data_IF_214182707632
#
_entry.id   IF_214182707632
#
_cell.length_a   1.000
_cell.length_b   1.000
_cell.length_c   1.000
_cell.angle_alpha   90.00
_cell.angle_beta   90.00
_cell.angle_gamma   90.00
#
_symmetry.space_group_name_H-M   'P 1'
#
loop_
_entity.id
_entity.type
_entity.pdbx_description
1 polymer ?
#
# COMPACT_ATOMS: atom_id res chain seq x y z
N UNK A 1 -16.02 15.32 -10.82
CA UNK A 1 -16.17 14.44 -9.59
C UNK A 1 -14.99 14.52 -9.24
N UNK A 2 -14.94 14.87 -7.75
CA UNK A 2 -13.34 14.05 -6.83
C UNK A 2 -13.56 13.11 -6.55
N UNK A 3 -12.91 11.56 -7.21
CA UNK A 3 -12.71 10.80 -6.81
C UNK A 3 -12.38 10.42 -5.48
N UNK A 4 -13.59 9.95 -4.44
CA UNK A 4 -13.01 9.33 -3.03
C UNK A 4 -12.68 8.16 -2.83
N UNK A 5 -11.38 8.11 -2.41
CA UNK A 5 -10.40 6.92 -2.35
C UNK A 5 -10.96 5.88 -1.45
N UNK A 6 -11.51 4.62 -1.74
CA UNK A 6 -12.36 3.97 -0.86
C UNK A 6 -11.62 3.47 0.28
N UNK A 7 -12.48 3.74 1.73
CA UNK A 7 -12.27 3.43 3.02
C UNK A 7 -11.62 2.21 3.22
N UNK A 8 -11.83 1.21 2.09
CA UNK A 8 -11.09 -0.16 2.48
C UNK A 8 -9.31 0.14 1.98
N UNK A 9 -9.32 1.11 1.22
CA UNK A 9 -7.30 1.50 1.00
C UNK A 9 -7.00 2.73 1.16
N UNK A 10 -8.04 3.53 1.71
CA UNK A 10 -7.29 4.48 2.33
C UNK A 10 -7.21 4.51 3.79
N UNK A 11 -7.94 3.57 4.94
CA UNK A 11 -7.68 3.68 5.79
C UNK A 11 -6.42 2.76 6.63
N UNK A 12 -6.23 1.60 5.94
CA UNK A 12 -4.74 1.31 6.05
C UNK A 12 -3.41 1.36 6.09
N UNK A 13 -3.65 2.74 5.07
CA UNK A 13 -2.59 3.37 4.88
C UNK A 13 -2.18 4.48 6.31
N UNK A 14 -3.18 5.38 6.37
CA UNK A 14 -3.21 6.42 7.72
C UNK A 14 -3.11 5.70 8.74
N UNK A 15 -3.25 4.28 9.35
CA UNK A 15 -3.66 3.85 10.24
C UNK A 15 -1.67 3.25 10.28
N UNK A 16 -1.02 2.72 8.96
CA UNK A 16 0.31 2.23 9.02
C UNK A 16 1.15 3.49 9.42
N UNK A 17 0.67 4.91 8.84
CA UNK A 17 1.57 6.24 9.60
C UNK A 17 1.25 6.82 10.68
N UNK A 18 0.25 6.69 11.12
CA UNK A 18 0.07 7.00 12.90
C UNK A 18 1.06 5.62 13.52
N UNK A 19 0.74 4.43 13.48
CA UNK A 19 1.76 3.37 14.04
C UNK A 19 2.95 3.45 13.80
N UNK A 20 3.67 4.31 12.64
CA UNK A 20 5.02 4.63 12.26
C UNK A 20 5.42 5.67 12.87
N UNK A 21 4.52 6.82 13.04
CA UNK A 21 4.94 7.88 14.06
C UNK A 21 5.20 8.26 15.69
N UNK A 22 4.03 6.80 16.15
CA UNK A 22 4.03 6.64 17.41
C UNK A 22 5.58 5.76 18.01
N UNK A 23 6.18 4.84 16.71
CA UNK A 23 7.27 4.40 16.98
C UNK A 23 8.28 4.75 16.65
N UNK A 24 8.26 6.56 15.68
CA UNK A 24 9.83 6.93 15.59
C UNK A 24 9.29 8.51 15.87
N UNK A 25 9.89 9.08 17.06
CA UNK A 25 8.94 10.25 17.75
C UNK A 25 9.92 11.24 16.51
N UNK A 26 11.01 11.18 15.65
CA UNK A 26 11.53 11.84 14.34
C UNK A 26 10.69 12.08 13.52
N UNK A 27 9.52 11.20 13.06
CA UNK A 27 8.73 11.41 11.92
C UNK A 27 7.74 12.39 12.41
N UNK A 28 7.09 12.95 11.54
CA UNK A 28 5.90 13.97 11.70
C UNK A 28 4.76 13.74 11.27
N UNK A 29 3.82 12.82 11.90
CA UNK A 29 2.70 12.30 12.03
C UNK A 29 1.97 13.13 11.25
N UNK A 30 1.51 13.81 11.10
CA UNK A 30 0.47 15.39 10.03
C UNK A 30 1.12 15.04 8.80
N UNK A 31 2.29 14.99 8.32
CA UNK A 31 3.46 14.69 7.16
C UNK A 31 3.12 13.45 6.68
N UNK A 32 3.26 12.14 7.41
CA UNK A 32 3.40 10.88 7.39
C UNK A 32 1.75 10.51 7.44
N UNK A 33 0.61 11.02 7.38
CA UNK A 33 -0.86 10.51 7.09
C UNK A 33 -0.64 11.15 6.17
N UNK A 34 -0.47 12.56 5.45
CA UNK A 34 -0.94 13.06 4.13
C UNK A 34 -0.13 12.06 3.05
N UNK A 35 1.29 12.17 3.21
CA UNK A 35 2.29 11.06 2.40
C UNK A 35 1.46 9.76 1.90
N UNK A 36 1.08 9.06 3.48
CA UNK A 36 0.07 7.73 2.89
C UNK A 36 -1.01 8.31 2.45
N UNK A 37 -2.10 8.66 2.57
CA UNK A 37 -3.28 9.07 1.94
C UNK A 37 -3.08 9.15 0.39
N UNK A 38 -2.00 10.43 0.18
CA UNK A 38 -1.55 10.61 -1.56
C UNK A 38 -1.26 9.60 -1.88
N UNK A 39 -0.40 8.41 -1.37
CA UNK A 39 -0.33 6.95 -1.87
C UNK A 39 -1.19 6.30 -2.20
N UNK A 40 -2.29 6.38 -1.18
CA UNK A 40 -3.68 5.63 -1.78
C UNK A 40 -4.43 6.37 -2.35
N UNK A 41 -4.32 7.31 -2.66
CA UNK A 41 -5.30 7.99 -3.78
C UNK A 41 -4.65 7.60 -5.03
N UNK A 42 -3.55 8.02 -5.34
CA UNK A 42 -1.83 7.76 -6.14
C UNK A 42 -2.79 6.08 -7.43
N UNK A 43 -2.67 5.31 -6.13
CA UNK A 43 -2.90 3.78 -6.39
C UNK A 43 -4.14 3.10 -6.77
N UNK A 44 -5.54 4.05 -6.10
CA UNK A 44 -6.70 4.12 -6.78
C UNK A 44 -6.73 4.97 -8.08
N UNK A 45 -6.39 6.02 -8.33
CA UNK A 45 -6.33 6.12 -9.26
C UNK A 45 -6.05 5.52 -10.16
N UNK A 46 -5.02 5.07 -10.14
CA UNK A 46 -3.99 4.27 -11.36
C UNK A 46 -4.50 3.12 -11.93
N UNK A 47 -5.61 2.50 -11.02
CA UNK A 47 -6.87 1.28 -11.25
C UNK A 47 -5.49 0.21 -10.92
N UNK A 48 -4.58 0.34 -9.89
CA UNK A 48 -3.70 -0.66 -10.08
C UNK A 48 -3.92 -2.32 -9.34
N UNK A 49 -5.04 -1.83 -7.94
CA UNK A 49 -5.57 -2.36 -7.42
C UNK A 49 -7.10 -3.32 -7.86
N UNK A 50 -8.03 -2.75 -8.97
CA UNK A 50 -9.11 -2.92 -9.63
C UNK A 50 -9.19 -4.19 -10.05
N UNK A 51 -8.41 -4.80 -10.28
CA UNK A 51 -8.66 -6.48 -10.67
C UNK A 51 -8.52 -7.71 -9.56
N UNK A 52 -8.00 -7.20 -8.37
CA UNK A 52 -8.40 -7.87 -7.11
C UNK A 52 -9.89 -7.86 -6.65
N UNK A 53 -10.16 -8.99 -5.98
CA UNK A 53 -11.14 -9.56 -5.62
C UNK A 53 -11.42 -8.88 -3.82
N UNK A 54 -11.98 -8.41 -3.10
CA UNK A 54 -12.03 -7.77 -1.70
C UNK A 54 -10.97 -8.62 -0.55
N UNK A 55 -11.16 -10.06 -0.84
CA UNK A 55 -9.98 -10.13 -0.09
C UNK A 55 -8.64 -10.75 0.00
N UNK A 56 -8.32 -10.24 -1.50
CA UNK A 56 -6.62 -9.93 -1.82
C UNK A 56 -6.83 -8.69 -2.11
N UNK A 57 -7.62 -7.75 -2.17
CA UNK A 57 -7.02 -6.34 -2.22
C UNK A 57 -7.25 -5.76 -0.43
N UNK A 58 -7.47 -6.64 0.48
CA UNK A 58 -7.37 -6.45 2.26
C UNK A 58 -5.90 -6.90 2.14
N UNK A 59 -5.60 -7.80 1.38
CA UNK A 59 -4.32 -8.38 1.90
C UNK A 59 -3.12 -7.35 1.26
N UNK A 60 -3.72 -7.16 -0.11
CA UNK A 60 -2.71 -6.41 -1.04
C UNK A 60 -2.42 -5.02 0.03
N UNK A 61 -3.36 -4.21 0.20
CA UNK A 61 -3.40 -2.96 0.43
C UNK A 61 -2.67 -3.07 2.42
N UNK A 62 -2.93 -3.44 2.96
CA UNK A 62 -2.35 -4.55 4.03
C UNK A 62 -0.77 -4.33 3.97
N UNK A 63 -0.58 -4.98 3.45
CA UNK A 63 1.21 -5.41 2.97
C UNK A 63 1.81 -4.10 2.44
N UNK A 64 1.20 -3.16 1.48
CA UNK A 64 1.33 -2.43 1.02
C UNK A 64 2.06 -0.79 1.94
N UNK A 65 0.76 -0.60 2.64
CA UNK A 65 0.56 0.33 3.85
C UNK A 65 1.76 0.06 4.74
N UNK A 66 2.11 -1.62 5.21
CA UNK A 66 3.51 -1.76 6.03
C UNK A 66 4.70 -1.72 5.43
N UNK A 67 4.99 -2.15 4.07
CA UNK A 67 5.99 -1.70 3.10
C UNK A 67 6.57 -0.32 3.56
N UNK A 68 5.40 0.27 2.48
CA UNK A 68 5.26 1.95 2.69
C UNK A 68 6.39 2.49 3.63
N UNK A 69 5.86 2.32 5.03
CA UNK A 69 6.73 2.85 6.16
C UNK A 69 7.59 2.75 6.83
N UNK A 70 8.35 1.56 6.02
CA UNK A 70 9.33 0.46 6.38
C UNK A 70 10.20 1.52 5.96
N UNK A 71 11.52 1.12 6.61
CA UNK A 71 13.36 2.13 6.57
C UNK A 71 13.55 2.43 5.22
N UNK A 72 12.96 1.64 4.50
CA UNK A 72 13.45 1.60 2.94
C UNK A 72 12.18 0.71 2.14
N UNK A 73 11.40 1.59 1.69
CA UNK A 73 10.24 1.58 0.89
C UNK A 73 10.00 0.75 -0.09
N UNK A 74 11.48 1.35 -1.08
CA UNK A 74 11.44 0.45 -2.30
C UNK A 74 11.78 -0.62 -2.15
N UNK A 75 12.75 -1.11 -1.39
CA UNK A 75 13.06 -2.61 -1.12
C UNK A 75 12.09 -2.83 -0.56
N UNK A 76 11.25 -2.81 0.43
CA UNK A 76 10.18 -3.43 0.99
C UNK A 76 9.02 -3.94 0.15
N UNK A 77 8.69 -2.96 -0.60
CA UNK A 77 7.99 -3.12 -1.84
C UNK A 77 8.34 -4.14 -3.18
N UNK A 78 9.37 -4.29 -3.62
CA UNK A 78 10.11 -4.86 -4.37
C UNK A 78 10.26 -6.28 -3.33
N UNK A 79 10.55 -6.16 -2.13
CA UNK A 79 10.65 -7.96 -1.76
C UNK A 79 9.36 -8.25 -1.85
N UNK A 80 7.90 -7.92 -1.41
CA UNK A 80 6.63 -8.28 -1.30
C UNK A 80 6.36 -8.71 -2.69
N UNK A 81 6.78 -8.49 -4.12
CA UNK A 81 6.49 -8.74 -5.17
C UNK A 81 7.21 -9.68 -5.49
N UNK A 82 8.68 -10.03 -5.09
CA UNK A 82 9.45 -10.90 -5.01
C UNK A 82 9.38 -12.67 -4.18
N UNK A 83 8.59 -12.09 -3.09
CA UNK A 83 8.28 -13.33 -2.08
C UNK A 83 7.12 -14.42 -2.83
N UNK A 84 7.51 -15.64 -2.08
CA UNK A 84 6.52 -16.96 -2.66
C UNK A 84 5.23 -16.36 -2.35
N UNK A 85 4.16 -16.85 -3.12
CA UNK A 85 2.64 -16.48 -2.61
C UNK A 85 2.29 -16.75 -1.61
N UNK A 86 1.71 -16.01 -0.51
CA UNK A 86 1.67 -16.14 0.80
C UNK A 86 0.17 -17.35 0.95
N UNK A 87 0.56 -18.23 1.40
CA UNK A 87 -1.11 -19.21 1.95
C UNK A 87 -2.08 -18.74 1.59
N UNK A 88 -3.17 -18.71 1.21
CA UNK A 88 -4.75 -17.96 1.73
C UNK A 88 -4.55 -16.87 0.45
N UNK A 89 -3.87 -16.48 -0.42
CA UNK A 89 -4.20 -15.39 -1.56
C UNK A 89 -5.57 -16.47 -2.52
N UNK A 90 -6.58 -15.51 -3.24
CA UNK A 90 -7.29 -15.96 -4.12
C UNK A 90 -6.14 -15.95 -5.59
N UNK A 91 -5.72 -15.26 -5.83
CA UNK A 91 -5.23 -14.47 -7.23
C UNK A 91 -3.80 -14.29 -6.56
N UNK A 92 -2.53 -14.95 -6.34
CA UNK A 92 -1.30 -15.03 -5.91
C UNK A 92 -0.91 -14.11 -7.16
N UNK A 93 -1.49 -13.79 -8.40
CA UNK A 93 -0.46 -13.46 -9.76
C UNK A 93 -1.15 -11.74 -9.62
N UNK A 94 -2.47 -11.75 -9.63
CA UNK A 94 -2.95 -10.38 -9.74
C UNK A 94 -2.43 -9.68 -8.10
N UNK A 95 -2.00 -10.38 -7.22
CA UNK A 95 -1.57 -9.48 -6.17
C UNK A 95 -0.04 -9.01 -6.40
N UNK A 96 0.88 -10.36 -6.74
CA UNK A 96 2.00 -9.54 -7.42
C UNK A 96 2.10 -8.83 -8.50
N UNK A 97 1.40 -8.24 -9.39
CA UNK A 97 1.03 -7.96 -10.69
C UNK A 97 0.63 -6.07 -10.11
N UNK A 98 -0.03 -6.33 -8.30
CA UNK A 98 -0.49 -4.97 -7.94
C UNK A 98 0.51 -4.21 -7.30
N UNK A 99 1.81 -5.21 -6.97
CA UNK A 99 2.78 -4.60 -6.27
C UNK A 99 3.75 -3.94 -7.23
N UNK A 100 4.15 -4.67 -8.38
CA UNK A 100 4.61 -4.11 -9.43
C UNK A 100 4.33 -2.99 -10.44
N UNK A 101 3.18 -2.95 -10.25
CA UNK A 101 2.39 -1.48 -10.78
C UNK A 101 2.34 -0.49 -9.94
N UNK A 102 2.71 -1.06 -8.47
CA UNK A 102 2.45 0.51 -7.67
C UNK A 102 3.93 0.48 -7.57
N UNK A 103 5.27 0.05 -7.71
CA UNK A 103 6.55 0.66 -7.61
C UNK A 103 6.41 1.63 -8.60
N UNK A 104 6.29 1.08 -9.94
CA UNK A 104 5.76 2.00 -10.87
C UNK A 104 5.32 3.70 -11.07
N UNK A 105 3.65 3.58 -9.96
CA UNK A 105 3.16 4.50 -9.95
C UNK A 105 3.83 5.34 -8.95
N UNK A 106 4.06 4.91 -7.62
CA UNK A 106 4.98 5.78 -6.20
C UNK A 106 6.47 6.04 -7.20
N UNK A 107 6.98 6.08 -7.88
CA UNK A 107 8.17 6.04 -8.82
C UNK A 107 9.37 5.32 -7.61
N UNK A 108 9.05 4.15 -7.24
CA UNK A 108 10.05 3.22 -6.14
C UNK A 108 11.24 2.45 -6.85
#
# INVERSE_FOLDING_TARGET
>A
MVMTVPPAILQPFLAAADAAAAVRPEVDGDLARELMGEAAAMLHNSLALDHLDEHDLGVAVATLATALVAPDPTEAVRACAAAPSAAGLHDPEGVRAAYLVTVQVLGL
#
